data_IF_130991797872
#
_entry.id   IF_130991797872
#
_cell.length_a   1.000
_cell.length_b   1.000
_cell.length_c   1.000
_cell.angle_alpha   90.00
_cell.angle_beta   90.00
_cell.angle_gamma   90.00
#
_symmetry.space_group_name_H-M   'P 1'
#
loop_
_entity.id
_entity.type
_entity.pdbx_description
1 polymer ?
#
# COMPACT_ATOMS: atom_id res chain seq x y z
N UNK A 1 -4.11 15.43 -5.22
CA UNK A 1 -4.47 14.53 -3.95
C UNK A 1 -4.69 15.62 -2.61
N UNK A 2 -5.05 15.10 -1.69
CA UNK A 2 -5.33 16.07 -0.42
C UNK A 2 -4.74 15.07 0.77
N UNK A 3 -4.74 15.53 2.12
CA UNK A 3 -4.28 14.59 3.02
C UNK A 3 -5.74 14.06 3.45
N UNK A 4 -5.28 12.58 3.86
CA UNK A 4 -6.46 11.84 4.37
C UNK A 4 -7.27 11.02 3.43
N UNK A 5 -7.00 11.16 1.64
CA UNK A 5 -7.76 10.59 0.90
C UNK A 5 -7.54 9.38 1.17
N UNK A 6 -6.54 8.44 1.13
CA UNK A 6 -6.46 6.94 0.80
C UNK A 6 -7.49 6.45 2.15
N UNK A 7 -7.24 7.27 3.56
CA UNK A 7 -8.22 6.39 4.56
C UNK A 7 -9.98 6.54 3.65
N UNK A 8 -10.39 7.73 3.27
CA UNK A 8 -11.18 7.72 2.68
C UNK A 8 -11.55 6.54 1.67
N UNK A 9 -10.67 6.22 0.59
CA UNK A 9 -10.92 5.51 -0.22
C UNK A 9 -10.66 3.97 0.12
N UNK A 10 -9.95 3.64 1.47
CA UNK A 10 -9.99 2.45 1.77
C UNK A 10 -11.22 1.98 2.60
N UNK A 11 -11.60 2.78 3.35
CA UNK A 11 -13.01 2.76 3.51
C UNK A 11 -14.02 2.54 2.81
N UNK A 12 -14.07 2.76 1.68
CA UNK A 12 -15.14 2.71 0.23
C UNK A 12 -14.69 1.49 -0.34
N UNK A 13 -13.89 0.65 0.14
CA UNK A 13 -13.27 -0.06 -1.04
C UNK A 13 -13.67 -1.36 -0.18
N UNK A 14 -14.20 -1.04 1.29
CA UNK A 14 -14.80 -2.25 2.59
C UNK A 14 -16.13 -2.06 2.24
N UNK A 15 -16.61 -1.22 1.73
CA UNK A 15 -17.97 -1.29 1.56
C UNK A 15 -18.42 -1.73 0.24
N UNK A 16 -17.43 -1.86 -0.38
CA UNK A 16 -18.44 -2.44 -1.80
C UNK A 16 -19.23 -3.81 -1.54
N UNK A 17 -19.34 -4.51 -2.70
CA UNK A 17 -20.81 -5.28 -2.18
C UNK A 17 -19.94 -6.75 -1.80
N UNK A 18 -17.87 -6.76 -2.80
CA UNK A 18 -17.32 -7.61 -2.22
C UNK A 18 -16.35 -7.32 -1.01
N UNK A 19 -16.35 -6.11 -1.15
CA UNK A 19 -15.52 -5.40 0.23
C UNK A 19 -16.09 -6.08 1.58
N UNK A 20 -17.30 -5.90 1.57
CA UNK A 20 -17.95 -6.53 2.87
C UNK A 20 -17.78 -7.37 3.25
N UNK A 21 -17.83 -8.68 2.57
CA UNK A 21 -18.04 -10.37 2.67
C UNK A 21 -16.77 -10.89 2.76
N UNK A 22 -15.80 -10.11 2.02
CA UNK A 22 -13.99 -10.64 2.09
C UNK A 22 -13.22 -10.00 1.87
N UNK A 23 -13.06 -8.58 2.13
CA UNK A 23 -11.86 -7.79 2.43
C UNK A 23 -11.68 -7.26 4.05
N UNK A 24 -10.87 -8.36 4.79
CA UNK A 24 -10.53 -7.91 6.23
C UNK A 24 -9.48 -6.68 6.08
N UNK A 25 -8.16 -6.76 5.51
CA UNK A 25 -7.08 -5.87 5.26
C UNK A 25 -6.99 -4.95 3.96
N UNK A 26 -6.25 -3.57 3.81
CA UNK A 26 -6.82 -2.96 2.26
C UNK A 26 -5.19 -2.46 3.22
N UNK A 27 -4.48 -2.60 2.39
CA UNK A 27 -3.02 -2.17 2.02
C UNK A 27 -3.30 -0.49 0.56
N UNK A 28 -3.39 0.91 0.86
CA UNK A 28 -3.42 1.88 -0.20
C UNK A 28 -1.95 2.42 -0.50
N UNK A 29 -1.65 2.15 -1.61
CA UNK A 29 -0.25 2.61 -2.31
C UNK A 29 -0.32 3.58 -3.32
N UNK A 30 0.52 4.73 -3.33
CA UNK A 30 0.43 5.21 -4.32
C UNK A 30 0.94 5.12 -6.02
N UNK A 31 0.85 6.07 -6.76
CA UNK A 31 0.99 4.73 -8.19
C UNK A 31 1.14 4.86 -8.80
N UNK A 32 3.07 5.16 -8.63
CA UNK A 32 3.87 4.48 -8.60
C UNK A 32 4.64 3.15 -8.02
N UNK A 33 3.64 2.65 -7.32
CA UNK A 33 3.52 1.23 -6.87
C UNK A 33 2.77 0.32 -7.23
N UNK A 34 3.09 -0.86 -7.99
CA UNK A 34 2.16 -1.92 -8.75
C UNK A 34 1.77 -2.62 -7.69
N UNK A 35 0.21 -2.97 -7.23
CA UNK A 35 -0.21 -3.49 -6.52
C UNK A 35 -0.35 -5.37 -6.42
N UNK A 36 0.40 -5.57 -7.97
CA UNK A 36 0.61 -6.76 -8.58
C UNK A 36 2.26 -7.27 -7.69
N UNK A 37 2.96 -6.37 -7.54
CA UNK A 37 3.97 -6.77 -7.05
C UNK A 37 4.62 -6.45 -5.78
N UNK A 38 4.19 -7.86 -4.97
CA UNK A 38 4.96 -7.99 -3.73
C UNK A 38 5.70 -7.31 -2.92
N UNK A 39 7.15 -6.89 -3.78
CA UNK A 39 8.42 -6.82 -3.19
C UNK A 39 8.38 -5.09 -3.17
N UNK A 40 7.57 -4.45 -4.00
CA UNK A 40 6.75 -3.03 -3.87
C UNK A 40 6.23 -2.54 -2.75
N UNK A 41 4.78 -3.28 -3.18
CA UNK A 41 3.76 -3.27 -1.92
C UNK A 41 4.81 -3.59 -0.40
N UNK A 42 5.56 -4.28 0.23
CA UNK A 42 6.01 -4.07 0.64
C UNK A 42 7.45 -2.84 0.94
N UNK A 43 7.74 -2.65 0.48
CA UNK A 43 8.69 -1.60 0.04
C UNK A 43 7.32 -0.12 0.79
N UNK A 44 6.72 -0.11 0.36
CA UNK A 44 5.85 1.46 0.61
C UNK A 44 5.60 1.00 2.22
N UNK A 45 5.15 -0.03 2.89
CA UNK A 45 4.57 -0.73 3.92
C UNK A 45 5.81 -0.47 4.63
N UNK A 46 7.01 -0.56 4.90
CA UNK A 46 8.21 -0.17 5.32
C UNK A 46 8.53 0.65 5.58
N UNK A 47 8.43 1.74 4.40
CA UNK A 47 8.94 3.03 4.20
C UNK A 47 7.87 4.35 4.71
N UNK A 48 6.82 4.23 3.96
CA UNK A 48 5.67 5.08 3.65
C UNK A 48 4.68 5.07 5.16
N UNK A 49 4.54 4.14 5.91
CA UNK A 49 3.59 3.62 7.28
C UNK A 49 4.20 4.11 8.71
N UNK A 50 3.77 4.99 9.17
CA UNK A 50 3.97 5.30 10.53
C UNK A 50 3.25 4.74 11.45
N UNK A 51 2.82 3.29 11.66
CA UNK A 51 1.80 2.54 12.90
C UNK A 51 0.80 3.90 13.68
N UNK A 52 1.38 4.71 14.55
CA UNK A 52 0.63 5.44 15.32
C UNK A 52 -0.46 6.55 14.57
N UNK A 53 0.22 6.63 13.01
CA UNK A 53 -0.72 7.61 12.83
C UNK A 53 -1.85 6.34 11.83
N UNK A 54 -1.42 5.69 10.70
CA UNK A 54 -1.47 5.36 9.45
C UNK A 54 -2.45 4.18 9.15
N UNK A 55 -3.07 3.27 10.55
CA UNK A 55 -3.66 2.57 10.66
C UNK A 55 -5.02 2.84 11.06
N UNK A 56 -5.74 2.42 10.50
CA UNK A 56 -7.62 2.64 10.86
C UNK A 56 -7.65 1.39 11.27
N UNK A 57 -7.81 1.00 12.55
CA UNK A 57 -9.04 -0.39 12.61
C UNK A 57 -10.10 -0.43 12.68
N UNK A 58 -11.39 -0.56 12.54
CA UNK A 58 -12.72 -0.90 12.25
C UNK A 58 -13.17 -2.13 13.17
N UNK A 59 -13.25 -1.90 14.10
CA UNK A 59 -13.73 -2.79 15.03
C UNK A 59 -15.35 -3.55 14.28
N UNK A 60 -15.34 -4.75 15.04
CA UNK A 60 -16.58 -5.23 15.15
C UNK A 60 -17.28 -5.45 13.22
N UNK A 61 -16.97 -5.68 12.53
CA UNK A 61 -17.27 -5.84 11.18
C UNK A 61 -17.91 -6.81 10.92
N UNK A 62 -18.62 -6.56 9.96
CA UNK A 62 -19.56 -7.66 9.23
C UNK A 62 -18.01 -8.63 8.16
N UNK A 63 -18.09 -10.15 8.09
CA UNK A 63 -17.81 -10.62 7.61
C UNK A 63 -18.48 -11.87 6.73
N UNK A 64 -17.99 -12.99 6.14
CA UNK A 64 -18.64 -14.18 5.56
C UNK A 64 -18.50 -14.95 6.53
N UNK A 65 -19.21 -15.35 7.10
CA UNK A 65 -19.41 -16.52 8.59
C UNK A 65 -18.16 -17.92 8.51
N UNK A 66 -17.91 -18.37 6.75
CA UNK A 66 -16.47 -18.82 6.74
C UNK A 66 -15.13 -18.33 6.98
N UNK A 67 -15.10 -17.48 7.44
CA UNK A 67 -13.99 -16.49 7.69
C UNK A 67 -13.67 -17.20 8.99
N UNK A 68 -12.42 -17.98 9.08
CA UNK A 68 -11.89 -18.80 9.78
C UNK A 68 -11.54 -17.84 11.16
N UNK A 69 -10.91 -16.62 10.80
CA UNK A 69 -10.37 -16.08 12.08
C UNK A 69 -11.19 -14.88 12.83
N UNK A 70 -12.71 -14.78 12.17
CA UNK A 70 -13.68 -14.51 12.71
C UNK A 70 -14.23 -14.76 14.05
N UNK A 71 -14.82 -13.74 15.15
CA UNK A 71 -14.95 -14.18 16.39
C UNK A 71 -16.07 -13.24 17.34
N UNK A 72 -16.98 -12.97 17.29
CA UNK A 72 -17.82 -14.72 16.68
C UNK A 72 -17.63 -15.05 15.25
N UNK A 73 -18.54 -16.45 14.53
CA UNK A 73 -18.66 -16.52 13.16
C UNK A 73 -19.05 -15.50 12.10
N UNK A 74 -18.42 -14.61 11.60
CA UNK A 74 -19.41 -13.60 10.90
C UNK A 74 -18.99 -12.25 11.00
N UNK A 75 -18.31 -11.84 12.13
CA UNK A 75 -17.48 -10.57 12.64
C UNK A 75 -16.08 -10.62 12.98
N UNK A 76 -15.52 -9.58 12.68
CA UNK A 76 -14.24 -9.48 12.68
C UNK A 76 -13.80 -8.50 12.17
N UNK A 77 -12.31 -7.66 12.70
CA UNK A 77 -11.76 -6.24 13.02
C UNK A 77 -11.38 -6.09 11.42
N UNK A 78 -11.36 -4.92 10.73
CA UNK A 78 -10.85 -4.60 9.36
C UNK A 78 -10.00 -3.84 9.60
N UNK A 79 -9.34 -3.83 8.68
CA UNK A 79 -8.07 -2.91 8.95
C UNK A 79 -7.39 -1.91 7.64
N UNK A 80 -6.87 -0.44 7.72
CA UNK A 80 -6.87 0.16 6.68
C UNK A 80 -5.60 0.51 6.80
N UNK A 81 -4.47 0.34 5.98
CA UNK A 81 -3.16 0.41 6.21
C UNK A 81 -2.69 1.74 4.92
N UNK A 82 -2.60 3.03 5.36
CA UNK A 82 -1.99 3.69 4.54
C UNK A 82 -0.59 3.99 4.11
N UNK A 83 -0.81 3.22 3.15
CA UNK A 83 1.07 3.44 3.00
C UNK A 83 1.03 4.29 1.43
N UNK A 84 0.60 5.51 1.40
CA UNK A 84 0.67 6.51 0.65
C UNK A 84 1.77 7.74 1.31
N UNK A 85 2.47 8.18 -0.06
CA UNK A 85 2.74 9.31 0.52
C UNK A 85 2.08 11.04 0.84
N UNK A 86 2.52 11.82 2.14
CA UNK A 86 1.52 12.67 2.44
C UNK A 86 1.23 13.57 1.58
N UNK A 87 0.06 14.32 1.37
CA UNK A 87 0.17 15.45 0.89
C UNK A 87 -0.99 16.58 1.69
N UNK A 88 -0.42 18.28 1.45
CA UNK A 88 -1.88 19.03 2.13
C UNK A 88 -2.88 18.33 2.42
N UNK A 89 -3.32 18.78 3.95
CA UNK A 89 -3.04 19.38 4.31
C UNK A 89 -2.16 18.13 5.68
N UNK A 90 -1.97 17.26 5.16
CA UNK A 90 -1.13 16.18 6.20
C UNK A 90 0.28 16.31 5.68
N UNK A 91 1.18 16.97 6.75
CA UNK A 91 2.40 17.08 6.75
C UNK A 91 3.45 16.36 7.52
N UNK A 92 2.74 14.93 7.76
CA UNK A 92 3.60 13.62 8.47
C UNK A 92 4.97 13.78 7.99
N UNK A 93 6.22 13.21 8.12
CA UNK A 93 7.40 12.67 7.61
C UNK A 93 7.98 13.87 6.45
N UNK A 94 9.29 13.06 6.11
CA UNK A 94 9.73 13.95 5.30
C UNK A 94 10.05 12.92 3.34
N UNK A 95 9.20 13.25 3.08
CA UNK A 95 9.01 12.49 2.17
C UNK A 95 9.01 13.12 0.63
N UNK A 96 10.10 14.60 0.43
CA UNK A 96 10.54 15.18 -0.55
C UNK A 96 11.49 14.69 -1.16
N UNK A 97 12.19 13.64 -0.85
CA UNK A 97 13.72 13.10 -1.89
C UNK A 97 13.53 11.90 -1.96
N UNK A 98 12.08 11.34 -3.00
CA UNK A 98 12.34 10.47 -3.65
C UNK A 98 14.13 9.67 -4.53
N UNK A 99 13.81 8.43 -4.21
CA UNK A 99 15.39 7.75 -5.22
C UNK A 99 14.73 7.72 -6.67
N UNK A 100 14.92 8.50 -7.13
CA UNK A 100 14.54 8.18 -9.29
C UNK A 100 16.06 8.34 -9.85
N UNK A 101 16.09 7.47 -10.69
CA UNK A 101 16.85 7.34 -11.55
C UNK A 101 17.48 8.17 -12.50
N UNK A 102 18.17 7.92 -12.58
CA UNK A 102 18.77 8.99 -13.28
C UNK A 102 18.15 9.36 -14.85
N UNK A 103 18.10 10.16 -15.66
CA UNK A 103 17.38 9.95 -17.36
C UNK A 103 18.82 8.65 -17.95
N UNK A 104 19.66 8.92 -17.71
CA UNK A 104 21.12 7.63 -18.40
C UNK A 104 21.05 6.52 -18.12
N UNK A 105 20.31 5.96 -16.53
CA UNK A 105 20.33 4.89 -15.97
C UNK A 105 20.08 3.86 -17.09
N UNK A 106 18.84 3.85 -17.74
CA UNK A 106 18.35 2.59 -18.48
C UNK A 106 19.42 2.39 -19.60
N UNK A 107 20.38 3.16 -20.42
CA UNK A 107 21.55 3.29 -20.91
C UNK A 107 22.12 2.93 -20.72
N UNK A 108 22.94 3.40 -19.57
CA UNK A 108 23.77 2.20 -18.55
C UNK A 108 23.43 1.10 -18.15
N UNK A 109 22.80 0.78 -18.09
CA UNK A 109 21.86 -0.58 -17.33
C UNK A 109 22.18 -1.74 -18.39
N UNK A 110 21.55 -1.43 -19.97
CA UNK A 110 21.71 -1.66 -21.54
C UNK A 110 23.13 -2.48 -21.41
N UNK A 111 23.80 -0.96 -21.70
CA UNK A 111 25.70 -1.30 -22.15
C UNK A 111 26.37 -2.24 -20.52
N UNK A 112 26.20 -1.79 -19.57
CA UNK A 112 26.72 -3.25 -18.71
C UNK A 112 26.24 -4.05 -18.73
N UNK A 113 25.08 -4.67 -18.89
CA UNK A 113 24.31 -5.64 -19.10
C UNK A 113 24.94 -6.53 -20.30
N UNK A 114 24.82 -6.06 -21.56
CA UNK A 114 25.64 -6.40 -22.70
C UNK A 114 27.38 -6.56 -22.69
N UNK A 115 28.45 -5.69 -22.04
CA UNK A 115 29.47 -5.68 -21.50
C UNK A 115 29.82 -6.84 -20.68
N UNK A 116 29.01 -7.47 -19.98
CA UNK A 116 29.15 -8.57 -18.98
C UNK A 116 28.46 -9.74 -20.10
N UNK A 117 28.07 -9.91 -20.42
CA UNK A 117 27.41 -11.13 -21.68
C UNK A 117 28.56 -11.32 -22.52
N UNK A 118 29.09 -10.33 -22.52
CA UNK A 118 30.49 -10.26 -23.58
C UNK A 118 31.56 -11.26 -23.18
N UNK A 119 31.72 -11.30 -21.78
CA UNK A 119 33.23 -11.47 -20.66
C UNK A 119 32.87 -13.11 -20.98
N UNK A 120 31.64 -13.67 -20.93
CA UNK A 120 31.23 -15.32 -20.92
C UNK A 120 32.25 -15.88 -22.60
#
# INVERSE_FOLDING_TARGET
RYGGFARAVGLRAMTTPHGLGYVKMVIMVDEDVDPFNLPQVMWALSSKVNPAGDLVQLPNMSVLELDPGSSPAGITDKLIIDATTPVAPDNRGHYSQPVVDLPETKAWAEKLTAMLAARQ
#
